data_IF_053456984129
#
_entry.id   IF_053456984129
#
_cell.length_a   1.000
_cell.length_b   1.000
_cell.length_c   1.000
_cell.angle_alpha   90.00
_cell.angle_beta   90.00
_cell.angle_gamma   90.00
#
_symmetry.space_group_name_H-M   'P 1'
#
loop_
_entity.id
_entity.type
_entity.pdbx_description
1 polymer ?
#
# COMPACT_ATOMS: atom_id res chain seq x y z
N UNK A 1 27.36 11.76 -7.20
CA UNK A 1 27.36 11.17 -6.32
C UNK A 1 27.31 10.11 -7.05
N UNK A 2 27.96 8.88 -6.71
CA UNK A 2 27.59 7.59 -7.55
C UNK A 2 26.55 6.64 -6.55
N UNK A 3 24.87 7.27 -6.59
CA UNK A 3 24.68 6.59 -5.37
C UNK A 3 23.66 5.72 -6.08
N UNK A 4 24.31 3.85 -6.35
CA UNK A 4 23.93 3.16 -6.91
C UNK A 4 23.90 2.35 -5.40
N UNK A 5 21.87 2.45 -4.82
CA UNK A 5 21.71 1.71 -3.58
C UNK A 5 21.93 0.40 -3.71
N UNK A 6 22.02 -0.52 -5.04
CA UNK A 6 22.17 -1.74 -5.50
C UNK A 6 23.52 -2.15 -5.58
N UNK A 7 23.67 -3.44 -5.33
CA UNK A 7 25.14 -4.09 -5.20
C UNK A 7 25.37 -4.15 -7.04
N UNK A 8 26.62 -3.55 -7.44
CA UNK A 8 26.59 -3.65 -8.97
C UNK A 8 25.84 -4.94 -9.81
N UNK A 9 25.10 -4.57 -10.83
CA UNK A 9 24.46 -5.63 -11.78
C UNK A 9 23.76 -6.50 -10.75
N UNK A 10 23.19 -6.31 -9.87
CA UNK A 10 22.06 -7.02 -9.47
C UNK A 10 21.04 -5.63 -8.80
N UNK A 11 19.77 -6.27 -8.59
CA UNK A 11 18.73 -5.34 -8.15
C UNK A 11 18.20 -5.68 -6.42
N UNK A 12 19.65 -5.88 -5.70
CA UNK A 12 19.70 -6.53 -4.62
C UNK A 12 20.31 -4.65 -3.78
N UNK A 13 19.47 -4.76 -2.87
CA UNK A 13 19.54 -3.25 -2.26
C UNK A 13 21.01 -3.78 -1.19
N UNK A 14 21.70 -2.62 -1.27
CA UNK A 14 22.90 -3.32 -0.38
C UNK A 14 22.41 -2.28 1.24
N UNK A 15 23.22 -3.80 2.04
CA UNK A 15 22.74 -3.97 3.46
C UNK A 15 24.08 -3.78 3.91
N UNK A 16 23.73 -3.89 5.57
CA UNK A 16 24.73 -4.20 6.37
C UNK A 16 25.37 -5.22 7.05
N UNK A 17 24.47 -6.46 6.16
CA UNK A 17 24.50 -8.07 6.54
C UNK A 17 25.55 -8.09 5.36
N UNK A 18 25.13 -7.30 4.06
CA UNK A 18 26.09 -7.89 3.19
C UNK A 18 25.45 -9.21 2.14
N UNK A 19 24.10 -9.29 2.57
CA UNK A 19 23.35 -10.67 1.48
C UNK A 19 22.88 -9.78 0.16
N UNK A 20 23.68 -10.67 -0.99
CA UNK A 20 23.30 -10.54 -2.22
C UNK A 20 22.42 -11.47 -2.70
N UNK A 21 22.15 -12.28 -2.08
CA UNK A 21 20.86 -12.75 -2.78
C UNK A 21 19.10 -12.48 -1.72
N UNK A 22 19.01 -11.86 -3.07
CA UNK A 22 17.37 -11.16 -2.96
C UNK A 22 16.41 -12.19 -1.93
N UNK A 23 16.19 -13.35 -2.06
CA UNK A 23 15.61 -13.91 -1.02
C UNK A 23 15.85 -13.92 0.46
N UNK A 24 16.86 -14.43 0.96
CA UNK A 24 17.57 -14.17 1.97
C UNK A 24 17.72 -12.82 2.68
N UNK A 25 17.85 -12.35 1.92
CA UNK A 25 17.67 -10.14 2.26
C UNK A 25 16.04 -9.84 2.51
N UNK A 26 15.10 -10.61 1.72
CA UNK A 26 13.66 -10.47 2.40
C UNK A 26 13.24 -10.52 3.25
N UNK A 27 13.76 -12.14 4.06
CA UNK A 27 13.82 -12.98 5.36
C UNK A 27 14.60 -11.90 6.00
N UNK A 28 15.52 -11.85 6.13
CA UNK A 28 15.81 -10.86 7.15
C UNK A 28 15.57 -9.69 7.45
N UNK A 29 15.15 -8.87 6.57
CA UNK A 29 14.52 -7.93 6.20
C UNK A 29 12.97 -7.71 7.23
N UNK A 30 11.94 -8.98 6.81
CA UNK A 30 10.98 -9.10 7.49
C UNK A 30 11.09 -8.99 9.31
N UNK A 31 12.59 -10.15 9.44
CA UNK A 31 12.65 -10.51 10.46
C UNK A 31 12.89 -9.06 11.36
N UNK A 32 13.66 -8.33 10.85
CA UNK A 32 13.97 -7.13 11.77
C UNK A 32 13.32 -5.81 11.46
N UNK A 33 12.17 -6.17 10.20
CA UNK A 33 11.45 -4.90 10.54
C UNK A 33 9.94 -5.66 11.52
N UNK A 34 9.82 -6.77 11.60
CA UNK A 34 8.62 -7.35 12.48
C UNK A 34 8.99 -7.21 14.27
N UNK A 35 10.61 -7.09 14.06
CA UNK A 35 10.96 -6.84 15.68
C UNK A 35 10.85 -5.44 16.05
N UNK A 36 11.28 -4.57 15.26
CA UNK A 36 11.69 -3.02 15.53
C UNK A 36 9.88 -2.48 15.20
N UNK A 37 8.97 -3.49 14.85
CA UNK A 37 7.56 -2.89 14.50
C UNK A 37 6.71 -2.79 16.14
N UNK A 38 7.36 -4.14 16.41
CA UNK A 38 7.08 -4.70 17.70
C UNK A 38 7.47 -3.53 19.00
N UNK A 39 8.62 -3.38 18.83
CA UNK A 39 9.62 -2.11 19.87
C UNK A 39 8.28 -0.96 20.03
N UNK A 40 8.31 -0.36 18.99
CA UNK A 40 7.23 0.99 18.53
C UNK A 40 6.13 0.44 19.13
N UNK A 41 5.12 -0.95 18.72
CA UNK A 41 3.92 -1.00 19.81
C UNK A 41 3.91 -0.83 21.23
N UNK A 42 5.44 -1.05 21.50
CA UNK A 42 5.33 -0.39 23.07
C UNK A 42 5.74 0.33 23.93
N UNK A 43 6.28 0.85 22.20
CA UNK A 43 7.43 2.72 22.45
C UNK A 43 7.51 3.50 21.51
N UNK A 44 6.46 3.85 21.12
CA UNK A 44 6.27 4.67 20.29
C UNK A 44 7.37 5.29 20.37
N UNK A 45 7.94 5.80 18.79
CA UNK A 45 8.48 7.00 18.86
C UNK A 45 7.77 8.65 18.98
N UNK A 46 8.20 9.60 19.67
CA UNK A 46 7.03 10.60 20.04
C UNK A 46 7.80 11.68 18.89
N UNK A 47 6.81 12.25 18.41
CA UNK A 47 6.45 13.64 17.21
C UNK A 47 5.72 14.33 17.42
N UNK A 48 5.62 15.15 16.10
CA UNK A 48 4.39 15.73 15.94
C UNK A 48 3.88 15.92 14.56
N UNK A 49 3.71 14.39 14.12
CA UNK A 49 3.54 14.06 13.02
C UNK A 49 3.84 14.66 11.47
N UNK A 50 5.06 15.31 11.60
CA UNK A 50 5.96 15.55 10.43
C UNK A 50 6.64 14.97 9.91
N UNK A 51 7.00 15.45 8.85
CA UNK A 51 8.45 14.55 7.78
C UNK A 51 9.90 14.12 8.45
N UNK A 52 9.85 14.74 10.26
CA UNK A 52 10.89 14.36 10.66
C UNK A 52 10.71 13.19 11.58
N UNK A 53 9.39 13.10 12.24
CA UNK A 53 8.68 11.98 12.66
C UNK A 53 8.99 10.73 11.59
N UNK A 54 8.38 10.74 10.45
CA UNK A 54 8.24 9.89 10.02
C UNK A 54 9.59 9.25 9.33
N UNK A 55 10.56 10.35 9.31
CA UNK A 55 12.00 9.58 8.99
C UNK A 55 12.48 8.77 9.86
N UNK A 56 12.11 9.18 11.65
CA UNK A 56 12.82 8.76 12.85
C UNK A 56 12.22 7.65 12.98
N UNK A 57 10.78 7.37 12.60
CA UNK A 57 10.21 5.96 12.28
C UNK A 57 10.99 4.92 11.53
N UNK A 58 11.08 5.07 9.80
CA UNK A 58 11.68 5.01 9.26
C UNK A 58 12.95 4.32 9.41
N UNK A 59 13.84 5.25 10.23
CA UNK A 59 14.84 5.07 10.39
C UNK A 59 15.41 3.67 11.43
N UNK A 60 14.46 3.66 12.42
CA UNK A 60 14.25 2.68 13.36
C UNK A 60 13.64 0.96 12.88
N UNK A 61 13.01 1.15 11.94
CA UNK A 61 12.36 0.16 11.54
C UNK A 61 13.90 -0.70 10.67
N UNK A 62 14.22 0.14 10.24
CA UNK A 62 15.52 -0.23 8.84
C UNK A 62 16.90 0.40 8.75
N UNK A 63 17.16 0.91 9.92
CA UNK A 63 18.33 1.21 10.18
C UNK A 63 19.81 0.16 10.73
N UNK A 64 19.10 -0.66 10.86
CA UNK A 64 20.23 -2.09 11.43
C UNK A 64 20.54 -2.74 10.05
N UNK A 65 19.67 -2.37 9.13
CA UNK A 65 20.12 -2.86 7.51
C UNK A 65 20.13 -2.23 6.62
N UNK A 66 20.17 -0.89 6.84
CA UNK A 66 20.41 -0.19 5.30
C UNK A 66 20.91 1.71 5.91
N UNK A 67 21.54 1.44 5.49
CA UNK A 67 22.18 2.97 5.92
C UNK A 67 21.49 4.18 5.18
N UNK A 68 21.17 4.24 4.45
CA UNK A 68 19.98 5.54 3.97
C UNK A 68 18.86 4.94 4.83
N UNK A 69 18.55 4.73 5.69
CA UNK A 69 17.37 4.46 6.33
C UNK A 69 16.96 5.69 7.23
N UNK A 70 16.07 6.62 6.60
CA UNK A 70 15.66 7.87 7.36
C UNK A 70 15.90 8.61 5.95
N UNK A 71 16.42 8.60 5.14
CA UNK A 71 17.09 9.11 3.75
C UNK A 71 16.16 9.50 2.86
N UNK A 72 16.01 10.73 2.46
CA UNK A 72 15.27 11.00 1.13
C UNK A 72 15.52 10.42 0.00
N UNK A 73 15.11 9.38 -0.89
CA UNK A 73 15.50 9.15 -2.47
C UNK A 73 15.95 9.86 -2.64
N UNK A 74 17.12 9.62 -3.84
CA UNK A 74 17.91 10.35 -4.81
C UNK A 74 17.32 10.20 -6.32
N UNK A 75 17.08 8.80 -6.48
CA UNK A 75 16.73 8.03 -7.46
C UNK A 75 15.08 8.30 -7.96
N UNK A 76 14.59 7.91 -8.88
CA UNK A 76 13.48 7.30 -9.61
C UNK A 76 13.67 6.01 -8.66
N UNK A 77 12.12 5.79 -8.35
CA UNK A 77 11.91 4.15 -7.92
C UNK A 77 11.10 3.72 -9.55
N UNK A 78 11.43 2.81 -9.71
CA UNK A 78 10.84 2.00 -11.03
C UNK A 78 9.26 2.10 -10.61
N UNK A 79 8.32 2.41 -11.62
CA UNK A 79 6.85 2.13 -11.50
C UNK A 79 6.53 0.63 -10.80
N UNK A 80 6.45 0.37 -10.28
CA UNK A 80 6.34 -1.31 -9.47
C UNK A 80 4.92 -2.11 -10.49
N UNK A 81 5.23 -3.36 -10.60
CA UNK A 81 4.28 -4.07 -11.11
C UNK A 81 3.17 -3.76 -11.93
N UNK A 82 2.38 -2.67 -11.03
CA UNK A 82 1.71 -1.99 -11.61
C UNK A 82 1.17 -0.22 -12.23
N UNK A 83 2.13 0.26 -12.92
CA UNK A 83 2.76 1.14 -13.17
C UNK A 83 2.19 2.63 -12.12
N UNK A 84 2.31 2.33 -11.19
CA UNK A 84 2.52 3.70 -10.07
C UNK A 84 3.07 4.11 -10.70
N UNK A 85 3.08 5.40 -10.63
CA UNK A 85 4.28 6.69 -10.99
C UNK A 85 4.39 7.35 -9.57
N UNK A 86 5.30 7.54 -8.95
CA UNK A 86 6.03 8.26 -7.49
C UNK A 86 6.08 9.25 -8.00
N UNK A 87 6.57 10.61 -7.32
CA UNK A 87 6.87 12.09 -7.96
C UNK A 87 8.41 11.42 -7.95
N UNK A 88 9.14 12.46 -8.68
CA UNK A 88 10.47 12.44 -8.99
C UNK A 88 11.15 13.17 -8.01
N UNK A 89 12.46 12.50 -7.85
CA UNK A 89 13.34 13.07 -6.33
C UNK A 89 13.08 14.68 -6.52
N UNK A 90 13.40 15.22 -7.37
CA UNK A 90 13.48 16.75 -7.15
C UNK A 90 12.49 17.09 -6.88
N UNK A 91 11.01 16.93 -6.51
CA UNK A 91 9.70 17.03 -6.49
C UNK A 91 9.56 16.83 -4.75
N UNK A 92 10.15 15.84 -4.53
CA UNK A 92 9.79 14.97 -3.17
C UNK A 92 9.68 16.27 -1.53
N UNK A 93 10.46 17.17 -1.92
CA UNK A 93 10.43 18.12 -0.84
C UNK A 93 9.63 19.22 -0.67
N UNK A 94 9.15 19.17 -1.64
CA UNK A 94 7.77 20.58 -2.39
C UNK A 94 6.23 19.59 -2.09
N UNK A 95 6.28 18.45 -2.15
CA UNK A 95 4.98 17.50 -2.03
C UNK A 95 5.17 16.97 -0.27
N UNK A 96 6.34 16.66 0.38
CA UNK A 96 5.95 16.63 1.53
C UNK A 96 6.09 17.62 2.46
N UNK A 97 6.34 18.69 2.04
CA UNK A 97 5.85 20.49 2.64
C UNK A 97 4.65 20.38 2.61
N UNK A 98 3.79 20.05 1.15
CA UNK A 98 2.36 19.98 0.76
C UNK A 98 1.38 19.01 2.03
N UNK A 99 1.97 17.90 1.32
CA UNK A 99 1.35 16.68 2.65
C UNK A 99 1.42 16.72 4.07
N UNK A 100 2.38 16.99 4.70
CA UNK A 100 2.58 17.06 6.28
C UNK A 100 1.77 18.57 6.44
N UNK A 101 1.79 19.64 5.53
CA UNK A 101 0.82 20.47 5.75
C UNK A 101 -0.48 20.17 6.22
N UNK A 102 -1.06 19.53 4.53
CA UNK A 102 -2.69 19.17 5.15
C UNK A 102 -2.69 18.44 5.76
N UNK A 103 -1.80 17.14 6.49
CA UNK A 103 -2.08 15.80 7.14
C UNK A 103 -2.52 17.32 8.84
N UNK A 104 -1.44 17.71 9.04
CA UNK A 104 -1.42 18.88 10.29
C UNK A 104 -2.50 19.59 10.50
N UNK A 105 -3.36 20.09 9.23
CA UNK A 105 -4.39 21.39 9.21
C UNK A 105 -6.12 19.81 9.15
N UNK A 106 -6.18 18.91 8.32
CA UNK A 106 -7.12 17.70 8.26
C UNK A 106 -7.89 17.02 9.57
N UNK A 107 -6.88 16.51 9.55
CA UNK A 107 -7.12 15.06 10.56
C UNK A 107 -7.56 15.54 11.43
N UNK A 108 -6.75 16.46 12.54
CA UNK A 108 -6.85 16.99 13.63
C UNK A 108 -7.97 18.01 13.54
N UNK A 109 -9.02 18.46 12.68
CA UNK A 109 -9.63 19.20 13.19
C UNK A 109 -11.06 17.97 13.10
N UNK A 110 -11.02 16.98 12.55
CA UNK A 110 -12.09 16.22 11.89
C UNK A 110 -12.54 15.43 12.52
N UNK A 111 -11.26 14.98 13.93
CA UNK A 111 -11.18 13.63 14.14
C UNK A 111 -12.77 13.36 15.73
N UNK A 112 -13.31 14.58 15.79
CA UNK A 112 -14.91 14.02 16.37
C UNK A 112 -15.51 13.17 15.62
N UNK A 113 -15.51 13.20 14.43
CA UNK A 113 -16.48 12.10 13.54
C UNK A 113 -15.68 11.08 12.99
N UNK A 114 -15.98 9.83 13.42
CA UNK A 114 -15.28 8.64 12.89
C UNK A 114 -15.41 8.32 11.35
N UNK A 115 -16.69 9.13 10.44
CA UNK A 115 -16.36 9.03 9.41
C UNK A 115 -15.32 10.43 8.57
N UNK A 116 -15.50 11.63 8.98
CA UNK A 116 -14.41 12.71 8.77
C UNK A 116 -13.10 11.74 8.95
N UNK A 117 -12.59 11.65 9.62
CA UNK A 117 -11.36 10.74 10.21
C UNK A 117 -10.96 10.12 9.26
N UNK A 118 -11.75 8.77 9.17
CA UNK A 118 -11.75 8.11 8.23
C UNK A 118 -10.93 8.43 6.43
N UNK A 119 -11.58 8.90 6.30
CA UNK A 119 -11.96 10.27 5.12
C UNK A 119 -10.62 10.62 4.87
N UNK A 120 -10.02 11.89 5.67
CA UNK A 120 -9.24 12.56 5.91
C UNK A 120 -7.82 11.77 6.10
N UNK A 121 -7.59 10.72 6.82
CA UNK A 121 -6.56 9.56 6.94
C UNK A 121 -6.53 9.19 5.39
N UNK A 122 -7.47 8.34 4.52
CA UNK A 122 -7.04 7.56 3.60
C UNK A 122 -6.74 8.60 2.53
N UNK A 123 -7.49 9.73 2.68
CA UNK A 123 -6.94 10.89 1.23
C UNK A 123 -5.02 11.15 1.91
N UNK A 124 -4.60 11.65 2.81
CA UNK A 124 -3.37 11.73 3.36
C UNK A 124 -2.50 11.07 3.02
N UNK A 125 -3.13 9.40 3.47
CA UNK A 125 -2.32 8.51 3.34
C UNK A 125 -1.44 8.05 2.09
N UNK A 126 -2.83 7.68 0.92
CA UNK A 126 -2.94 8.24 -0.61
C UNK A 126 -1.92 8.89 -0.80
N UNK A 127 -2.08 10.56 -0.45
CA UNK A 127 -1.28 11.19 -0.93
C UNK A 127 0.23 11.45 -0.81
N UNK A 128 0.99 10.67 0.56
CA UNK A 128 1.96 10.41 0.99
C UNK A 128 2.67 9.27 0.53
N UNK A 129 1.48 8.48 -0.40
CA UNK A 129 2.02 7.40 -0.98
C UNK A 129 2.88 6.97 -2.75
N UNK A 130 1.53 8.77 -2.85
CA UNK A 130 2.56 9.05 -4.18
C UNK A 130 4.10 9.78 -3.92
N UNK A 131 3.85 10.54 -3.01
CA UNK A 131 5.13 11.23 -2.68
C UNK A 131 6.23 9.68 -2.96
N UNK A 132 5.79 9.18 -1.91
CA UNK A 132 6.97 7.69 -1.83
C UNK A 132 8.40 8.17 -1.64
N UNK A 133 8.96 8.58 -0.48
CA UNK A 133 10.17 9.56 -0.32
C UNK A 133 10.99 9.16 0.23
N UNK A 134 11.17 7.13 0.31
CA UNK A 134 12.20 6.73 0.58
C UNK A 134 12.57 5.63 -0.17
N UNK A 135 13.40 5.19 -0.76
CA UNK A 135 14.28 4.13 -1.40
C UNK A 135 13.09 2.84 -1.17
N UNK A 136 12.90 2.13 -0.39
CA UNK A 136 12.48 1.28 0.00
C UNK A 136 11.44 1.27 1.77
N UNK A 137 10.37 0.48 2.02
CA UNK A 137 10.21 0.95 3.61
C UNK A 137 9.23 1.65 3.69
N UNK A 138 8.53 2.25 2.79
CA UNK A 138 7.63 3.37 2.53
C UNK A 138 6.10 2.56 3.29
N UNK A 139 5.63 2.04 2.77
CA UNK A 139 4.49 1.38 3.24
C UNK A 139 4.87 0.95 4.93
N UNK A 140 5.63 0.18 5.29
CA UNK A 140 5.83 0.16 6.16
C UNK A 140 5.92 1.49 7.82
N UNK A 141 7.11 1.74 6.98
CA UNK A 141 6.73 3.41 8.22
C UNK A 141 5.92 4.31 7.89
N UNK A 142 4.87 3.99 7.29
CA UNK A 142 3.70 4.92 6.80
C UNK A 142 2.54 4.29 7.97
N UNK A 143 2.39 2.68 7.33
CA UNK A 143 2.07 2.14 8.70
C UNK A 143 2.03 2.63 9.80
N UNK A 144 2.72 2.36 10.53
CA UNK A 144 3.36 2.93 11.61
C UNK A 144 2.74 4.41 11.94
N UNK A 145 3.32 5.26 11.21
CA UNK A 145 2.87 6.85 11.30
C UNK A 145 1.58 7.20 11.47
N UNK A 146 0.68 6.58 10.74
CA UNK A 146 -0.73 6.71 10.49
C UNK A 146 -1.31 6.12 11.53
N UNK A 147 -0.77 4.68 11.90
CA UNK A 147 -1.35 4.46 13.19
C UNK A 147 -1.35 4.86 14.94
N UNK A 148 -0.11 5.58 14.77
CA UNK A 148 0.89 6.57 15.99
C UNK A 148 -0.46 7.68 15.51
N UNK A 149 -1.10 8.11 14.74
CA UNK A 149 -1.52 9.67 14.07
C UNK A 149 -2.96 9.20 15.04
N UNK A 150 -3.10 8.26 14.49
CA UNK A 150 -4.78 7.54 15.20
C UNK A 150 -5.33 7.58 16.55
N UNK A 151 -4.04 6.91 16.98
CA UNK A 151 -4.07 6.81 18.62
C UNK A 151 -3.84 8.18 19.14
N UNK A 152 -3.18 8.72 18.93
CA UNK A 152 -3.34 10.27 19.14
C UNK A 152 -4.34 10.99 19.20
N UNK A 153 -5.13 11.01 18.62
CA UNK A 153 -6.44 11.52 18.35
C UNK A 153 -7.84 10.58 18.61
N UNK A 154 -7.34 9.92 19.43
CA UNK A 154 -8.09 8.67 20.04
C UNK A 154 -8.87 7.59 19.18
N UNK A 155 -8.66 7.24 18.30
CA UNK A 155 -9.09 5.94 16.94
C UNK A 155 -8.05 5.27 17.03
N UNK A 156 -8.29 4.56 16.56
CA UNK A 156 -7.04 2.94 16.62
C UNK A 156 -7.56 2.12 15.37
N UNK A 157 -6.08 2.13 14.89
CA UNK A 157 -7.14 0.74 13.62
C UNK A 157 -6.19 -0.66 13.76
N UNK A 158 -7.49 -1.52 13.97
CA UNK A 158 -7.83 -3.02 14.09
C UNK A 158 -6.97 -3.67 12.91
N UNK A 159 -5.87 -3.96 13.07
CA UNK A 159 -4.67 -4.59 12.26
C UNK A 159 -5.12 -6.11 11.81
N UNK A 160 -5.60 -6.53 13.09
CA UNK A 160 -5.90 -8.04 12.69
C UNK A 160 -7.23 -8.33 12.14
N UNK A 161 -8.06 -7.12 11.90
CA UNK A 161 -8.86 -7.20 11.06
C UNK A 161 -8.82 -6.95 9.47
N UNK A 162 -7.46 -6.78 9.24
CA UNK A 162 -7.32 -6.02 8.08
C UNK A 162 -6.91 -6.82 7.37
N UNK A 163 -6.58 -6.91 5.63
CA UNK A 163 -6.02 -7.55 4.81
C UNK A 163 -4.68 -7.05 4.33
N UNK A 164 -3.79 -6.70 4.52
CA UNK A 164 -2.36 -6.36 4.50
C UNK A 164 -2.00 -5.96 2.52
N UNK A 165 -2.45 -6.79 2.50
CA UNK A 165 -2.37 -6.99 0.65
C UNK A 165 -3.65 -6.06 0.24
N UNK A 166 -4.60 -6.07 0.65
CA UNK A 166 -5.86 -5.16 0.78
C UNK A 166 -5.49 -3.38 0.83
N UNK A 167 -5.10 -3.40 1.76
CA UNK A 167 -4.75 -2.04 2.35
C UNK A 167 -3.68 -1.59 1.72
N UNK A 168 -2.50 -2.20 1.10
CA UNK A 168 -1.34 -2.06 0.06
C UNK A 168 -2.14 -1.56 -1.17
N UNK A 169 -3.41 -2.14 -1.85
CA UNK A 169 -3.67 -1.86 -3.26
C UNK A 169 -4.97 -0.74 -3.05
N UNK A 170 -5.40 -0.47 -1.98
CA UNK A 170 -5.98 0.64 -1.53
C UNK A 170 -5.65 2.36 -1.32
N UNK A 171 -4.06 1.84 -0.68
CA UNK A 171 -3.65 3.14 -0.73
C UNK A 171 -3.23 3.47 -2.04
N UNK A 172 -2.62 2.44 -2.49
CA UNK A 172 -1.85 2.88 -4.13
C UNK A 172 -3.10 2.82 -4.66
N UNK A 173 -4.27 2.73 -4.68
CA UNK A 173 -5.37 3.00 -5.61
C UNK A 173 -5.95 4.49 -5.88
N UNK A 174 -5.40 4.74 -4.50
CA UNK A 174 -5.99 6.37 -3.88
C UNK A 174 -5.58 7.54 -4.93
N UNK A 175 -4.34 7.33 -5.79
CA UNK A 175 -4.04 7.84 -6.69
C UNK A 175 -5.09 8.22 -7.93
N UNK A 176 -6.10 6.69 -8.12
CA UNK A 176 -7.42 6.97 -8.83
C UNK A 176 -8.42 7.62 -8.75
N UNK A 177 -8.67 7.30 -6.85
CA UNK A 177 -10.32 7.93 -6.75
C UNK A 177 -9.61 8.53 -5.46
N UNK A 178 -8.61 9.59 -5.29
CA UNK A 178 -8.73 10.41 -3.65
C UNK A 178 -8.87 9.55 -2.49
N UNK A 179 -8.54 8.51 -2.12
CA UNK A 179 -8.60 7.75 -1.25
C UNK A 179 -9.58 7.11 -1.02
N UNK A 180 -11.08 6.77 -1.82
CA UNK A 180 -12.19 6.86 -1.30
C UNK A 180 -12.18 5.00 -0.88
N UNK A 181 -11.74 4.57 -1.87
CA UNK A 181 -11.50 3.00 -1.76
C UNK A 181 -10.80 2.73 -0.55
N UNK A 182 -9.70 3.40 0.06
CA UNK A 182 -8.81 2.90 1.15
C UNK A 182 -9.47 3.75 2.38
N UNK A 183 -10.25 4.62 2.35
CA UNK A 183 -11.60 4.61 3.42
C UNK A 183 -12.39 3.46 3.45
N UNK A 184 -12.83 3.16 2.90
CA UNK A 184 -13.80 2.04 2.39
C UNK A 184 -13.19 0.78 3.34
N UNK A 185 -11.50 0.53 2.83
CA UNK A 185 -11.13 -0.95 3.35
C UNK A 185 -11.02 -0.15 4.82
N UNK A 186 -10.56 0.72 5.51
CA UNK A 186 -10.12 1.27 6.80
C UNK A 186 -11.39 1.21 7.85
N UNK A 187 -12.27 2.04 7.27
CA UNK A 187 -13.76 2.59 7.89
C UNK A 187 -13.97 1.33 8.99
N UNK A 188 -14.25 -0.26 8.77
CA UNK A 188 -14.63 -0.69 9.57
C UNK A 188 -13.62 -1.10 10.29
N UNK A 189 -11.93 -1.13 10.32
CA UNK A 189 -10.91 -1.73 11.44
C UNK A 189 -10.74 -0.45 12.25
N UNK A 190 -11.01 0.63 11.94
CA UNK A 190 -11.01 1.86 13.02
C UNK A 190 -12.04 2.24 13.86
N UNK A 191 -11.15 1.82 14.73
CA UNK A 191 -12.29 2.24 16.14
C UNK A 191 -11.87 3.42 17.32
N UNK A 192 -12.21 3.06 18.40
CA UNK A 192 -11.94 4.26 19.80
C UNK A 192 -10.59 3.45 19.77
N UNK A 193 -9.84 4.11 20.43
CA UNK A 193 -8.36 3.62 20.89
C UNK A 193 -8.34 2.47 22.19
N UNK A 194 -9.60 2.62 23.33
CA UNK A 194 -9.99 1.78 23.99
C UNK A 194 -10.76 0.23 24.00
N UNK A 195 -11.36 0.50 22.93
CA UNK A 195 -11.14 -1.20 21.98
C UNK A 195 -9.93 -2.28 21.29
N UNK A 196 -8.90 -0.87 20.91
CA UNK A 196 -7.90 -1.85 20.17
C UNK A 196 -6.81 -1.79 20.75
N UNK A 197 -6.23 -2.97 20.98
CA UNK A 197 -4.58 -3.40 21.99
C UNK A 197 -3.78 -2.77 21.27
N UNK A 198 -2.43 -2.41 21.93
CA UNK A 198 -1.20 -1.53 21.28
C UNK A 198 -1.05 -2.28 20.06
N UNK A 199 -0.85 -3.30 20.54
CA UNK A 199 0.06 -4.50 20.34
C UNK A 199 -0.45 -4.98 18.75
N UNK A 200 -1.61 -4.69 18.29
CA UNK A 200 -2.60 -5.13 16.98
C UNK A 200 -1.71 -4.70 15.99
N UNK A 201 -0.93 -3.43 15.68
CA UNK A 201 -0.08 -2.96 14.53
C UNK A 201 1.04 -4.32 14.20
N UNK A 202 1.87 -4.61 15.40
CA UNK A 202 2.64 -5.47 15.29
C UNK A 202 2.03 -6.92 15.29
N UNK A 203 0.62 -7.40 15.20
CA UNK A 203 0.00 -9.03 14.88
C UNK A 203 0.54 -9.60 13.32
N UNK A 204 0.56 -10.27 13.00
CA UNK A 204 0.30 -10.91 11.65
C UNK A 204 -1.56 -10.98 11.08
N UNK A 205 -1.43 -10.37 10.06
CA UNK A 205 -3.38 -10.74 10.18
C UNK A 205 -3.29 -11.70 10.13
N UNK A 206 -4.94 -12.02 9.82
CA UNK A 206 -5.41 -13.46 9.32
C UNK A 206 -4.71 -13.54 7.79
N UNK A 207 -5.27 -15.20 7.50
CA UNK A 207 -4.48 -15.73 6.13
C UNK A 207 -5.13 -14.98 5.20
N UNK A 208 -3.99 -14.07 4.42
CA UNK A 208 -4.95 -13.95 3.16
C UNK A 208 -5.34 -14.81 1.75
N UNK A 209 -7.17 -14.37 1.90
CA UNK A 209 -7.45 -15.47 0.86
C UNK A 209 -7.37 -14.59 -0.91
N UNK A 210 -6.61 -13.55 -1.31
CA UNK A 210 -6.20 -12.68 -2.16
C UNK A 210 -4.51 -12.04 -1.70
N UNK A 211 -3.75 -11.67 -2.82
CA UNK A 211 -2.95 -11.02 -3.08
C UNK A 211 -3.11 -9.62 -3.47
N UNK A 212 -2.06 -9.32 -3.04
CA UNK A 212 -2.08 -7.78 -3.92
C UNK A 212 -2.35 -7.32 -5.08
N UNK A 213 -2.10 -7.74 -6.57
CA UNK A 213 -2.77 -7.75 -7.78
C UNK A 213 -3.92 -8.11 -7.59
N UNK A 214 -4.33 -9.26 -7.17
CA UNK A 214 -5.65 -9.82 -6.90
C UNK A 214 -6.69 -8.93 -6.72
N UNK A 215 -6.32 -7.98 -5.26
CA UNK A 215 -6.87 -6.83 -4.76
C UNK A 215 -6.95 -5.30 -5.70
N UNK A 216 -5.82 -5.47 -6.36
CA UNK A 216 -5.99 -4.30 -7.26
C UNK A 216 -7.05 -4.54 -8.11
N UNK A 217 -6.65 -5.54 -8.82
CA UNK A 217 -8.08 -5.66 -10.10
C UNK A 217 -9.46 -5.63 -9.27
N UNK A 218 -9.69 -5.92 -8.15
CA UNK A 218 -10.95 -6.35 -7.72
C UNK A 218 -11.42 -4.48 -7.66
N UNK A 219 -10.34 -3.76 -7.31
CA UNK A 219 -10.83 -2.27 -7.02
C UNK A 219 -10.89 -1.79 -8.79
N UNK A 220 -10.29 -2.22 -9.33
CA UNK A 220 -10.45 -1.41 -10.79
C UNK A 220 -11.98 -1.94 -11.43
N UNK A 221 -12.36 -3.22 -11.19
CA UNK A 221 -13.54 -3.62 -11.07
C UNK A 221 -14.79 -2.87 -10.76
N UNK A 222 -14.69 -2.98 -9.43
CA UNK A 222 -15.49 -1.82 -8.62
C UNK A 222 -15.53 -0.56 -8.77
N UNK A 223 -14.39 0.18 -8.94
CA UNK A 223 -14.37 1.99 -9.76
C UNK A 223 -14.99 1.65 -10.57
N UNK A 224 -15.32 0.58 -12.28
CA UNK A 224 -15.82 0.97 -13.35
C UNK A 224 -17.07 0.79 -13.39
N UNK A 225 -17.27 -0.26 -12.64
CA UNK A 225 -18.91 -0.77 -12.64
C UNK A 225 -19.82 -0.75 -11.43
N UNK A 226 -18.97 -0.23 -10.16
CA UNK A 226 -19.79 0.02 -8.96
C UNK A 226 -19.04 1.30 -8.07
N UNK A 227 -19.31 2.56 -8.80
CA UNK A 227 -18.70 3.22 -7.75
C UNK A 227 -19.17 4.29 -6.45
N UNK A 228 -20.36 4.43 -6.84
CA UNK A 228 -21.36 4.83 -6.01
C UNK A 228 -21.50 3.97 -4.57
N UNK A 229 -21.14 2.19 -4.94
CA UNK A 229 -21.25 1.43 -3.71
C UNK A 229 -19.94 1.49 -3.18
N UNK A 230 -19.83 1.09 -1.42
CA UNK A 230 -18.77 1.04 -0.43
C UNK A 230 -17.92 -0.12 -1.13
N UNK A 231 -16.74 -0.37 -1.39
CA UNK A 231 -15.87 -1.00 -1.54
C UNK A 231 -15.79 -1.96 -0.25
N UNK A 232 -15.97 -3.54 -0.04
CA UNK A 232 -15.79 -4.58 1.05
C UNK A 232 -15.22 -4.94 0.42
N UNK A 233 -13.65 -5.51 0.99
CA UNK A 233 -12.43 -6.70 1.00
C UNK A 233 -13.05 -7.98 1.78
N UNK A 234 -13.64 -8.06 2.65
CA UNK A 234 -14.70 -9.00 3.07
C UNK A 234 -15.64 -9.86 2.52
N UNK A 235 -16.76 -9.23 1.21
CA UNK A 235 -17.14 -9.81 0.39
C UNK A 235 -16.45 -10.83 -0.55
N UNK A 236 -15.01 -10.30 -0.97
CA UNK A 236 -14.55 -11.31 -1.80
C UNK A 236 -13.37 -12.04 -1.64
N UNK A 237 -13.57 -12.96 -0.20
CA UNK A 237 -13.37 -13.70 0.45
C UNK A 237 -14.74 -14.89 -0.05
N UNK A 238 -14.07 -15.50 -1.32
CA UNK A 238 -15.03 -16.44 -1.94
C UNK A 238 -15.00 -17.43 -0.47
N UNK A 239 -16.11 -17.75 -0.11
CA UNK A 239 -16.45 -19.13 1.02
C UNK A 239 -15.61 -20.28 -0.04
N UNK A 240 -14.83 -20.78 0.72
CA UNK A 240 -14.27 -22.09 0.28
C UNK A 240 -15.10 -22.76 -0.21
N UNK A 241 -15.54 -23.22 -1.47
CA UNK A 241 -16.25 -24.33 -1.92
C UNK A 241 -16.75 -25.44 -1.19
N UNK A 242 -18.01 -25.82 -1.39
CA UNK A 242 -18.50 -26.40 -0.40
C UNK A 242 -17.28 -27.67 -0.35
N UNK A 243 -16.68 -28.16 0.52
CA UNK A 243 -16.24 -29.53 0.70
C UNK A 243 -17.08 -30.93 0.58
N UNK A 244 -16.69 -31.16 -0.36
CA UNK A 244 -17.37 -32.82 -1.06
C UNK A 244 -17.17 -33.63 0.09
N UNK A 245 -18.14 -33.98 1.19
CA UNK A 245 -18.73 -34.58 1.42
C UNK A 245 -18.09 -36.34 1.39
N UNK A 246 -16.71 -36.74 1.32
CA UNK A 246 -16.73 -38.42 1.37
C UNK A 246 -17.63 -39.39 1.66
N UNK A 247 -19.04 -39.53 1.47
CA UNK A 247 -20.07 -40.34 2.00
C UNK A 247 -20.90 -40.21 0.46
N UNK A 248 -20.05 -41.73 -0.04
CA UNK A 248 -21.28 -43.02 -0.55
C UNK A 248 -20.62 -43.55 -1.72
N UNK A 249 -19.43 -44.36 -1.03
CA UNK A 249 -19.15 -45.39 -2.07
C UNK A 249 -20.44 -46.52 -2.26
N UNK A 250 -20.27 -46.06 -3.47
CA UNK A 250 -21.22 -47.46 -4.35
C UNK A 250 -20.40 -47.88 -5.50
N UNK A 251 -19.63 -48.96 -6.13
CA UNK A 251 -19.18 -49.38 -6.33
C UNK A 251 -19.80 -49.75 -7.43
N UNK A 252 -19.69 -49.25 -9.12
CA UNK A 252 -20.18 -49.21 -10.09
C UNK A 252 -18.75 -50.34 -10.98
N UNK A 253 -19.32 -51.03 -11.29
CA UNK A 253 -18.43 -52.17 -12.19
C UNK A 253 -17.55 -51.19 -13.23
N UNK A 254 -16.32 -51.79 -13.50
CA UNK A 254 -15.20 -51.18 -14.63
C UNK A 254 -15.72 -51.40 -16.25
N UNK A 255 -16.26 -50.04 -16.78
CA UNK A 255 -15.97 -50.37 -18.64
C UNK A 255 -14.46 -50.58 -19.01
N UNK A 256 -14.03 -51.56 -20.10
CA UNK A 256 -13.14 -51.74 -20.65
C UNK A 256 -12.41 -50.36 -21.48
N UNK A 257 -11.27 -49.85 -21.53
CA UNK A 257 -11.01 -48.92 -22.23
C UNK A 257 -10.98 -49.29 -23.57
N UNK A 258 -11.28 -48.42 -24.39
CA UNK A 258 -11.13 -47.66 -26.05
C UNK A 258 -10.32 -46.61 -25.84
N UNK A 259 -9.36 -46.49 -26.74
CA UNK A 259 -8.17 -45.75 -27.04
C UNK A 259 -8.77 -44.95 -28.33
N UNK A 260 -8.84 -43.56 -28.35
CA UNK A 260 -7.79 -42.80 -29.41
C UNK A 260 -7.23 -41.95 -29.03
N UNK A 261 -6.68 -41.35 -29.87
CA UNK A 261 -5.12 -40.55 -30.48
C UNK A 261 -4.86 -39.30 -30.14
N UNK A 262 -3.64 -38.54 -29.49
CA UNK A 262 -2.97 -37.77 -30.08
C UNK A 262 -3.69 -36.24 -29.94
N UNK A 263 -3.23 -35.10 -29.09
CA UNK A 263 -1.91 -34.95 -29.64
C UNK A 263 -0.83 -33.45 -28.65
N UNK A 264 -0.31 -33.76 -27.75
CA UNK A 264 0.46 -32.89 -27.19
C UNK A 264 0.95 -31.57 -28.00
N UNK A 265 0.30 -30.60 -27.98
CA UNK A 265 1.16 -29.43 -28.67
C UNK A 265 1.92 -28.34 -28.09
N UNK A 266 2.89 -28.14 -28.09
CA UNK A 266 4.19 -26.89 -26.78
C UNK A 266 3.62 -26.14 -26.62
N UNK A 267 3.17 -25.99 -24.86
CA UNK A 267 3.39 -24.50 -25.45
C UNK A 267 4.61 -23.74 -24.40
N UNK A 268 4.83 -23.22 -25.60
CA UNK A 268 6.51 -22.25 -25.52
C UNK A 268 6.20 -21.06 -24.11
N UNK A 269 6.99 -21.77 -23.54
CA UNK A 269 7.27 -20.83 -22.33
C UNK A 269 7.76 -19.79 -22.40
N UNK A 270 8.50 -18.96 -23.41
CA UNK A 270 9.02 -17.82 -24.28
C UNK A 270 8.83 -16.36 -24.24
N UNK A 271 7.08 -16.51 -23.94
CA UNK A 271 6.34 -15.15 -24.41
C UNK A 271 6.04 -14.46 -22.98
N UNK A 272 6.47 -15.22 -21.73
CA UNK A 272 5.97 -13.57 -20.80
C UNK A 272 7.67 -12.74 -20.70
N UNK A 273 8.55 -12.87 -21.42
CA UNK A 273 9.49 -11.76 -21.24
C UNK A 273 9.25 -10.75 -22.44
N UNK A 274 8.74 -9.33 -22.16
CA UNK A 274 9.10 -8.23 -23.66
C UNK A 274 9.12 -7.31 -22.29
N UNK A 275 10.58 -7.20 -21.68
CA UNK A 275 11.46 -6.16 -22.09
C UNK A 275 10.69 -4.50 -22.84
N UNK A 276 10.45 -3.65 -22.36
CA UNK A 276 10.10 -2.05 -22.54
C UNK A 276 11.46 -1.30 -22.84
N UNK A 277 11.63 -0.84 -23.93
CA UNK A 277 13.02 -0.14 -24.83
C UNK A 277 12.13 1.09 -24.56
N UNK A 278 12.60 2.14 -24.15
CA UNK A 278 12.66 3.65 -24.23
C UNK A 278 12.09 4.62 -25.21
N UNK A 279 11.36 4.40 -25.78
CA UNK A 279 11.35 5.26 -26.73
C UNK A 279 9.83 5.51 -27.66
N UNK A 280 8.95 6.34 -26.82
CA UNK A 280 7.70 7.18 -27.20
C UNK A 280 7.74 7.94 -26.36
N UNK A 281 8.47 9.23 -26.40
CA UNK A 281 8.03 10.42 -26.10
C UNK A 281 7.56 11.28 -27.24
N UNK A 282 6.78 12.20 -26.76
CA UNK A 282 6.06 12.93 -28.03
C UNK A 282 4.79 12.04 -28.71
N UNK A 283 3.92 12.33 -27.41
CA UNK A 283 2.22 13.37 -27.79
C UNK A 283 1.21 12.81 -27.23
N UNK A 284 1.29 13.98 -25.79
CA UNK A 284 0.30 13.98 -24.92
C UNK A 284 0.50 15.24 -23.83
N UNK A 285 1.30 16.29 -24.17
CA UNK A 285 1.23 17.72 -23.88
C UNK A 285 0.57 18.63 -24.67
N UNK A 286 -0.76 18.73 -24.52
CA UNK A 286 -2.01 19.62 -24.64
C UNK A 286 -3.19 19.45 -24.55
N UNK A 287 -3.85 19.67 -23.11
CA UNK A 287 -5.25 19.51 -22.61
C UNK A 287 -5.69 19.58 -21.38
N UNK A 288 -5.21 20.76 -20.67
CA UNK A 288 -5.64 21.18 -19.67
C UNK A 288 -6.49 22.58 -19.72
N UNK A 289 -7.71 22.97 -19.73
CA UNK A 289 -8.42 23.96 -19.86
C UNK A 289 -8.85 24.30 -18.60
N UNK A 290 -8.35 25.27 -17.40
CA UNK A 290 -8.26 25.60 -16.34
C UNK A 290 -9.69 26.11 -16.00
N UNK A 291 -10.55 26.16 -15.74
CA UNK A 291 -11.83 26.51 -15.34
C UNK A 291 -11.86 27.85 -14.67
N UNK A 292 -11.57 29.41 -15.07
CA UNK A 292 -11.74 30.68 -14.09
C UNK A 292 -12.90 30.41 -13.44
N UNK A 293 -12.60 30.66 -11.97
CA UNK A 293 -13.75 30.46 -10.98
C UNK A 293 -14.08 31.88 -11.19
N UNK A 294 -15.75 32.61 -11.66
CA UNK A 294 -16.27 33.19 -11.63
C UNK A 294 -17.03 33.88 -10.21
N UNK A 295 -16.33 35.08 -9.76
CA UNK A 295 -16.48 36.30 -9.19
C UNK A 295 -17.86 36.17 -7.98
N UNK A 296 -17.86 36.12 -6.85
CA UNK A 296 -19.18 36.14 -5.72
C UNK A 296 -19.69 38.36 -5.92
N UNK A 297 -21.23 38.49 -6.31
CA UNK A 297 -21.04 39.76 -6.00
C UNK A 297 -20.48 40.56 -4.53
N UNK A 298 -20.33 41.57 -4.34
CA UNK A 298 -20.94 42.35 -3.31
C UNK A 298 -22.08 42.84 -2.78
N UNK A 299 -22.38 43.21 -1.76
CA UNK A 299 -23.88 43.07 -1.12
C UNK A 299 -23.66 43.72 0.32
N UNK A 300 -24.26 44.41 1.00
CA UNK A 300 -23.60 46.17 1.23
C UNK A 300 -23.24 46.12 2.66
N UNK A 301 -22.54 47.44 3.03
CA UNK A 301 -21.95 47.58 3.98
C UNK A 301 -22.82 48.52 5.02
N UNK A 302 -23.51 47.95 5.86
CA UNK A 302 -23.63 49.18 7.31
C UNK A 302 -22.79 48.73 8.75
#
# INVERSE_FOLDING_TARGET
MNNDYHYPGTTVLRNRLGYTDPHTLAQAEALIAATRMAELAANPIDGHFDFAHLQAIHRHLLGDLYEWAGEIRTIDTAPGDLGILHDPPAAIPGELDRVFTDINSGVYVNHHSHEAFVQDLAGHWGDLTSVHPFVDGNSRAQRVFFDQLARDVGWAIEWRELSVDAVQAARNFAYVDGGTILADVLRPAIKPVTEVPADSIATSPRGAAMTFPEHWQAMIEHYDTMPEQAYTWASQIKSEAPQHDPQSTEIRPTPTPVAPERELADLDTTKFHTHWSPEVDHQLLNSRTIPQHSSRPEGPRL
#
